data_IF_556408134797
#
_entry.id   IF_556408134797
#
_cell.length_a   1.000
_cell.length_b   1.000
_cell.length_c   1.000
_cell.angle_alpha   90.00
_cell.angle_beta   90.00
_cell.angle_gamma   90.00
#
_symmetry.space_group_name_H-M   'P 1'
#
loop_
_entity.id
_entity.type
_entity.pdbx_description
1 polymer ?
#
# COMPACT_ATOMS: atom_id res chain seq x y z
N UNK A 1 8.70 -17.88 16.39
CA UNK A 1 8.16 -19.41 16.64
C UNK A 1 6.76 -19.37 15.61
N UNK A 2 6.17 -19.59 14.34
CA UNK A 2 4.90 -19.84 14.22
C UNK A 2 4.23 -20.82 14.71
N UNK A 3 2.90 -20.42 15.21
CA UNK A 3 2.20 -21.12 15.58
C UNK A 3 0.59 -20.82 15.03
N UNK A 4 -0.26 -21.57 14.48
CA UNK A 4 -1.75 -21.72 14.10
C UNK A 4 -2.62 -21.73 15.23
N UNK A 5 -3.33 -20.68 15.17
CA UNK A 5 -4.59 -20.79 16.16
C UNK A 5 -5.44 -21.61 15.97
N UNK A 6 -5.51 -22.87 16.22
CA UNK A 6 -6.89 -23.36 17.01
C UNK A 6 -8.16 -23.43 17.75
N UNK A 7 -7.83 -22.01 19.14
CA UNK A 7 -8.52 -22.45 20.03
C UNK A 7 -9.91 -21.80 19.61
N UNK A 8 -9.93 -21.22 18.56
CA UNK A 8 -11.36 -20.89 18.36
C UNK A 8 -12.55 -22.13 17.59
N UNK A 9 -12.06 -23.11 17.64
CA UNK A 9 -12.49 -24.35 17.33
C UNK A 9 -12.86 -25.23 18.34
N UNK A 10 -12.68 -24.48 20.14
CA UNK A 10 -13.09 -25.54 20.79
C UNK A 10 -14.48 -24.66 21.56
N UNK A 11 -15.17 -25.58 21.51
CA UNK A 11 -16.97 -24.77 22.30
C UNK A 11 -16.61 -24.36 23.53
N UNK A 12 -16.22 -23.39 24.46
CA UNK A 12 -16.62 -23.14 25.79
C UNK A 12 -17.76 -23.22 26.61
N UNK A 13 -17.82 -24.59 27.06
CA UNK A 13 -18.98 -24.44 28.06
C UNK A 13 -19.75 -23.18 28.49
N UNK A 14 -19.11 -22.73 28.71
CA UNK A 14 -19.24 -21.57 30.13
C UNK A 14 -19.18 -20.07 28.36
N UNK A 15 -18.88 -20.14 27.38
CA UNK A 15 -18.93 -19.07 26.59
C UNK A 15 -20.20 -18.25 26.34
N UNK A 16 -19.50 -16.99 25.90
CA UNK A 16 -21.06 -15.62 25.55
C UNK A 16 -22.23 -16.63 25.28
N UNK A 17 -22.19 -16.91 23.73
CA UNK A 17 -23.13 -17.56 23.41
C UNK A 17 -23.85 -18.21 24.09
N UNK A 18 -23.33 -19.01 25.04
CA UNK A 18 -24.22 -20.42 25.85
C UNK A 18 -24.95 -20.04 26.64
N UNK A 19 -24.28 -18.58 27.38
CA UNK A 19 -25.11 -18.54 28.45
C UNK A 19 -26.69 -17.31 28.06
N UNK A 20 -26.75 -17.07 26.62
CA UNK A 20 -27.98 -16.24 26.00
C UNK A 20 -29.19 -17.13 26.01
N UNK A 21 -30.60 -16.90 25.85
CA UNK A 21 -31.48 -16.61 25.06
C UNK A 21 -31.14 -17.31 23.89
N UNK A 22 -32.42 -18.39 23.69
CA UNK A 22 -32.34 -19.16 22.40
C UNK A 22 -32.85 -18.12 21.58
N UNK A 23 -33.81 -17.33 21.73
CA UNK A 23 -34.02 -16.13 21.04
C UNK A 23 -32.32 -15.22 20.27
N UNK A 24 -31.97 -14.69 21.24
CA UNK A 24 -30.56 -13.80 21.36
C UNK A 24 -30.17 -14.86 20.66
N UNK A 25 -29.52 -15.89 20.78
CA UNK A 25 -28.45 -16.96 20.44
C UNK A 25 -28.94 -16.99 18.51
N UNK A 26 -29.69 -17.19 18.03
CA UNK A 26 -30.38 -17.48 16.82
C UNK A 26 -30.36 -15.94 15.81
N UNK A 27 -30.27 -14.89 17.18
CA UNK A 27 -29.88 -13.14 16.32
C UNK A 27 -28.45 -12.95 16.50
N UNK A 28 -27.83 -13.39 16.81
CA UNK A 28 -26.04 -14.13 17.04
C UNK A 28 -25.97 -14.78 15.83
N UNK A 29 -26.63 -16.07 15.50
CA UNK A 29 -26.19 -17.07 14.76
C UNK A 29 -26.51 -15.99 12.94
N UNK A 30 -27.71 -15.24 12.93
CA UNK A 30 -27.78 -14.85 12.13
C UNK A 30 -26.95 -13.38 11.64
N UNK A 31 -26.08 -12.80 12.67
CA UNK A 31 -25.87 -11.64 12.46
C UNK A 31 -24.80 -11.89 11.55
N UNK A 32 -23.99 -10.31 10.57
CA UNK A 32 -23.02 -9.96 9.40
C UNK A 32 -21.51 -10.90 10.32
N UNK A 33 -21.41 -10.59 11.70
CA UNK A 33 -20.35 -11.32 12.34
C UNK A 33 -20.05 -12.37 12.61
N UNK A 34 -21.01 -13.00 12.67
CA UNK A 34 -21.11 -14.53 13.01
C UNK A 34 -20.83 -15.19 11.40
N UNK A 35 -21.44 -14.63 10.07
CA UNK A 35 -21.46 -14.64 8.80
C UNK A 35 -19.41 -14.62 8.37
N UNK A 36 -18.84 -13.33 8.68
CA UNK A 36 -17.69 -13.09 8.61
C UNK A 36 -16.66 -14.05 9.65
N UNK A 37 -17.39 -14.49 10.95
CA UNK A 37 -16.36 -15.80 11.40
C UNK A 37 -16.29 -16.54 10.48
N UNK A 38 -17.28 -17.84 9.87
CA UNK A 38 -17.74 -18.58 8.71
C UNK A 38 -17.07 -17.91 7.91
N UNK A 39 -16.71 -17.35 6.99
CA UNK A 39 -17.11 -16.98 6.01
C UNK A 39 -14.68 -15.94 5.61
N UNK A 40 -14.85 -15.69 6.75
CA UNK A 40 -13.46 -15.00 6.26
C UNK A 40 -12.22 -15.45 7.83
N UNK A 41 -12.47 -14.93 8.98
CA UNK A 41 -11.75 -15.39 10.28
C UNK A 41 -11.24 -16.91 10.41
N UNK A 42 -12.25 -17.80 10.25
CA UNK A 42 -11.95 -19.25 10.64
C UNK A 42 -11.55 -19.76 8.77
N UNK A 43 -11.17 -19.41 8.15
CA UNK A 43 -10.90 -19.60 6.69
C UNK A 43 -9.42 -19.04 6.25
N UNK A 44 -9.36 -17.86 7.18
CA UNK A 44 -7.57 -17.27 7.00
C UNK A 44 -6.75 -18.68 7.21
N UNK A 45 -5.73 -19.07 6.08
CA UNK A 45 -4.89 -19.84 6.39
C UNK A 45 -3.68 -18.90 7.21
N UNK A 46 -3.03 -19.44 8.41
CA UNK A 46 -1.95 -18.69 8.75
C UNK A 46 -0.68 -18.87 8.34
N UNK A 47 -0.61 -20.58 7.67
CA UNK A 47 0.66 -20.66 7.30
C UNK A 47 1.38 -20.17 6.13
N UNK A 48 0.43 -18.89 5.78
CA UNK A 48 0.81 -18.04 4.23
C UNK A 48 1.85 -17.07 5.41
N UNK A 49 1.74 -16.77 6.65
CA UNK A 49 2.24 -15.75 7.29
C UNK A 49 4.03 -16.31 7.87
N UNK A 50 4.23 -17.96 7.54
CA UNK A 50 5.12 -18.82 8.57
C UNK A 50 6.33 -18.16 8.38
N UNK A 51 6.53 -17.57 7.06
CA UNK A 51 7.67 -16.78 6.77
C UNK A 51 8.41 -15.36 7.46
N UNK A 52 7.21 -14.70 8.35
CA UNK A 52 6.76 -13.32 8.73
C UNK A 52 8.33 -14.16 10.71
N UNK A 53 7.96 -15.50 10.59
CA UNK A 53 8.59 -16.07 12.30
C UNK A 53 9.45 -16.41 12.33
N UNK A 54 10.51 -16.35 13.22
CA UNK A 54 11.66 -17.27 13.76
C UNK A 54 11.29 -18.57 13.58
N UNK A 55 12.19 -20.02 13.04
CA UNK A 55 12.56 -21.37 13.02
C UNK A 55 13.01 -21.31 14.78
N UNK A 56 13.64 -20.07 15.17
CA UNK A 56 14.01 -20.75 16.94
C UNK A 56 12.96 -20.58 17.52
N UNK A 57 13.50 -21.30 18.60
CA UNK A 57 12.28 -21.69 20.37
C UNK A 57 12.50 -20.10 20.63
N UNK A 58 11.36 -19.83 20.45
CA UNK A 58 11.19 -18.04 21.01
C UNK A 58 8.89 -18.39 21.20
N UNK A 59 9.11 -17.13 22.22
CA UNK A 59 7.65 -17.00 22.51
C UNK A 59 6.57 -17.26 20.61
N UNK A 60 5.08 -18.26 20.91
CA UNK A 60 4.89 -18.28 19.93
C UNK A 60 4.26 -16.76 19.70
N UNK A 61 3.45 -16.73 18.32
CA UNK A 61 3.05 -15.77 17.73
C UNK A 61 1.76 -15.57 18.07
N UNK A 62 0.70 -14.73 18.42
CA UNK A 62 -0.56 -14.20 18.05
C UNK A 62 -1.29 -15.23 17.15
N UNK A 63 -2.42 -14.76 17.44
CA UNK A 63 -2.60 -15.44 16.51
C UNK A 63 -3.14 -14.44 14.99
N UNK A 64 -2.93 -15.06 13.85
CA UNK A 64 -2.54 -14.24 12.74
C UNK A 64 -3.67 -14.14 11.96
N UNK A 65 -4.76 -15.35 12.02
CA UNK A 65 -6.35 -15.13 11.45
C UNK A 65 -7.25 -13.59 12.11
N UNK A 66 -6.60 -13.57 13.66
CA UNK A 66 -7.26 -12.67 14.31
C UNK A 66 -6.74 -11.00 14.08
N UNK A 67 -5.48 -10.99 13.78
CA UNK A 67 -4.67 -9.89 13.57
C UNK A 67 -5.46 -9.31 11.89
N UNK A 68 -4.81 -10.47 11.08
CA UNK A 68 -5.63 -10.58 9.64
C UNK A 68 -6.96 -9.31 9.51
N UNK A 69 -8.28 -10.44 10.40
CA UNK A 69 -9.19 -9.99 10.70
C UNK A 69 -9.67 -8.52 11.03
N UNK A 70 -9.41 -8.33 12.03
CA UNK A 70 -9.27 -7.16 13.24
C UNK A 70 -8.85 -6.05 12.13
N UNK A 71 -7.53 -6.42 11.13
CA UNK A 71 -7.61 -4.91 10.36
C UNK A 71 -8.64 -5.43 8.90
N UNK A 72 -8.97 -6.27 8.68
CA UNK A 72 -10.09 -6.18 7.81
C UNK A 72 -11.61 -5.54 8.18
N UNK A 73 -11.63 -5.84 9.78
CA UNK A 73 -12.82 -5.03 10.31
C UNK A 73 -12.42 -3.91 10.70
N UNK A 74 -11.86 -3.04 11.01
CA UNK A 74 -11.01 -1.74 11.03
C UNK A 74 -11.33 -0.82 9.48
N UNK A 75 -11.11 -1.69 8.32
CA UNK A 75 -11.25 -1.03 7.31
C UNK A 75 -12.70 -0.89 6.97
N UNK A 76 -13.54 -2.13 7.15
CA UNK A 76 -15.00 -2.48 6.84
C UNK A 76 -15.32 -1.14 7.87
N UNK A 77 -15.22 -1.19 8.52
CA UNK A 77 -16.01 0.09 9.25
C UNK A 77 -15.60 1.22 9.74
N UNK A 78 -14.25 1.52 8.86
CA UNK A 78 -13.68 2.87 9.24
C UNK A 78 -13.14 3.30 10.36
N UNK A 79 -12.83 2.38 11.38
CA UNK A 79 -12.71 2.71 12.52
C UNK A 79 -10.63 2.95 12.62
N UNK A 80 -10.90 3.87 14.13
CA UNK A 80 -9.44 4.11 14.39
C UNK A 80 -8.97 2.84 15.36
N UNK A 81 -7.86 2.78 15.61
CA UNK A 81 -7.12 1.53 16.69
C UNK A 81 -7.54 1.69 17.40
N UNK A 82 -8.06 3.07 18.31
CA UNK A 82 -8.70 3.51 19.18
C UNK A 82 -9.81 2.60 19.65
N UNK A 83 -11.02 3.08 18.32
CA UNK A 83 -12.34 2.09 18.34
C UNK A 83 -12.27 0.38 17.92
N UNK A 84 -11.34 0.40 17.24
CA UNK A 84 -11.40 -1.10 16.87
C UNK A 84 -10.68 -2.06 18.30
N UNK A 85 -10.08 -1.73 19.08
CA UNK A 85 -9.32 -2.40 20.69
C UNK A 85 -10.83 -2.04 22.02
N UNK A 86 -11.28 -1.11 21.26
CA UNK A 86 -12.82 -0.74 22.44
C UNK A 86 -13.82 -1.72 21.98
N UNK A 87 -14.24 -2.07 20.62
CA UNK A 87 -14.78 -2.82 19.96
C UNK A 87 -14.47 -4.13 20.06
N UNK A 88 -13.13 -4.63 19.75
CA UNK A 88 -12.64 -5.94 20.61
C UNK A 88 -12.47 -6.23 21.80
N UNK A 89 -12.80 -5.16 22.89
CA UNK A 89 -12.99 -5.62 24.19
C UNK A 89 -14.36 -5.66 25.06
N UNK A 90 -14.78 -4.80 23.76
CA UNK A 90 -16.60 -4.85 24.93
C UNK A 90 -17.65 -5.13 23.37
N UNK A 91 -17.30 -5.14 22.48
CA UNK A 91 -18.53 -5.41 21.41
C UNK A 91 -19.09 -7.00 21.58
N UNK A 92 -19.89 -7.72 21.70
CA UNK A 92 -19.90 -9.31 21.57
C UNK A 92 -19.96 -9.84 20.42
N UNK A 93 -20.76 -9.33 19.35
CA UNK A 93 -20.91 -9.35 17.90
C UNK A 93 -19.06 -9.21 17.15
N UNK A 94 -18.21 -8.23 17.58
CA UNK A 94 -16.66 -8.54 17.12
C UNK A 94 -16.43 -9.27 17.80
N UNK A 95 -16.20 -9.51 19.18
CA UNK A 95 -15.73 -10.84 19.43
C UNK A 95 -16.10 -11.99 19.00
N UNK A 96 -17.56 -12.22 18.60
CA UNK A 96 -17.50 -13.16 17.97
C UNK A 96 -17.29 -13.43 16.62
N UNK A 97 -17.22 -12.93 15.86
CA UNK A 97 -16.21 -12.43 14.35
C UNK A 97 -14.61 -13.03 14.15
N UNK A 98 -14.11 -12.78 15.54
CA UNK A 98 -12.90 -12.90 15.79
C UNK A 98 -12.79 -14.24 16.75
N UNK A 99 -13.72 -15.01 16.39
CA UNK A 99 -13.69 -15.68 17.31
C UNK A 99 -13.38 -16.38 18.64
N UNK A 100 -13.40 -14.86 19.38
CA UNK A 100 -13.51 -15.15 20.91
C UNK A 100 -14.66 -15.16 21.64
N UNK A 101 -14.65 -15.87 22.56
CA UNK A 101 -15.77 -16.65 23.26
C UNK A 101 -16.66 -16.34 24.85
N UNK A 102 -15.65 -15.26 25.26
CA UNK A 102 -15.38 -15.08 26.94
C UNK A 102 -15.53 -13.25 25.98
N UNK A 103 -15.38 -12.65 27.45
CA UNK A 103 -14.95 -11.13 27.99
C UNK A 103 -13.86 -10.80 28.19
N UNK A 104 -13.27 -11.75 28.57
CA UNK A 104 -11.85 -11.44 29.11
C UNK A 104 -10.66 -11.16 28.30
N UNK A 105 -10.73 -12.17 27.36
CA UNK A 105 -9.56 -12.69 26.75
C UNK A 105 -9.37 -11.58 25.62
N UNK A 106 -7.81 -10.83 25.43
CA UNK A 106 -7.82 -10.21 23.87
C UNK A 106 -7.08 -11.09 22.99
N UNK A 107 -6.70 -11.16 21.71
CA UNK A 107 -6.21 -12.00 21.02
C UNK A 107 -4.69 -11.18 21.07
N UNK A 108 -4.81 -10.17 21.21
CA UNK A 108 -3.58 -9.36 20.64
C UNK A 108 -3.34 -8.33 21.54
N UNK A 109 -2.06 -7.64 21.73
CA UNK A 109 -2.16 -5.90 22.18
C UNK A 109 -1.91 -5.06 20.88
N UNK A 110 -2.50 -3.81 20.84
CA UNK A 110 -1.76 -2.85 19.87
C UNK A 110 -0.75 -3.13 19.87
N UNK A 111 0.67 -3.05 20.03
CA UNK A 111 1.98 -3.24 20.44
C UNK A 111 2.29 -4.64 18.81
N UNK A 112 1.36 -5.64 19.47
CA UNK A 112 1.83 -6.70 18.61
C UNK A 112 0.98 -6.90 17.03
N UNK A 113 0.15 -6.26 17.12
CA UNK A 113 -0.74 -5.87 15.61
C UNK A 113 0.09 -5.14 15.22
N UNK A 114 1.16 -3.79 15.95
CA UNK A 114 1.94 -2.75 14.55
C UNK A 114 3.41 -3.67 14.39
N UNK A 115 3.46 -4.53 15.30
CA UNK A 115 4.42 -5.14 14.97
C UNK A 115 4.41 -6.32 13.99
N UNK A 116 3.39 -6.79 13.58
CA UNK A 116 2.65 -7.82 12.75
C UNK A 116 2.64 -7.32 10.80
N UNK A 117 2.22 -5.66 11.43
CA UNK A 117 2.36 -5.24 9.78
C UNK A 117 3.67 -4.38 9.70
N UNK A 118 4.85 -3.93 10.42
CA UNK A 118 6.01 -4.25 9.95
C UNK A 118 6.45 -5.06 9.41
N UNK A 119 6.45 -6.58 10.01
CA UNK A 119 7.12 -7.54 9.53
C UNK A 119 6.35 -8.02 8.07
N UNK A 120 4.81 -7.84 7.88
CA UNK A 120 4.43 -7.76 6.60
C UNK A 120 4.83 -7.03 5.99
N UNK A 121 5.24 -5.25 5.81
CA UNK A 121 5.91 -4.51 5.07
C UNK A 121 7.47 -5.05 4.78
N UNK A 122 8.24 -5.59 5.88
CA UNK A 122 9.35 -5.78 5.52
C UNK A 122 9.47 -6.96 4.39
N UNK A 123 8.58 -7.85 4.78
CA UNK A 123 8.43 -9.15 3.56
C UNK A 123 8.35 -8.75 2.43
N UNK A 124 7.54 -8.30 1.82
CA UNK A 124 6.86 -7.54 0.80
C UNK A 124 7.89 -6.68 0.54
N UNK A 125 8.70 -6.01 0.62
CA UNK A 125 10.06 -5.04 0.55
C UNK A 125 10.80 -6.41 0.18
N UNK A 126 11.25 -6.99 0.49
CA UNK A 126 12.45 -8.38 0.25
C UNK A 126 12.36 -9.10 -0.68
N UNK A 127 10.74 -9.63 -0.68
CA UNK A 127 10.17 -10.35 -1.84
C UNK A 127 9.52 -10.47 -2.80
N UNK A 128 9.08 -9.18 -2.76
CA UNK A 128 7.44 -8.74 -3.50
C UNK A 128 6.55 -9.25 -3.41
N UNK A 129 6.60 -10.47 -2.09
CA UNK A 129 4.99 -10.93 -1.86
C UNK A 129 3.87 -10.48 -1.47
N UNK A 130 2.80 -10.06 -1.98
CA UNK A 130 1.71 -10.07 -1.13
C UNK A 130 0.88 -10.61 -0.51
N UNK A 131 1.25 -11.07 1.30
CA UNK A 131 0.28 -12.20 1.62
C UNK A 131 -1.15 -11.70 1.75
N UNK A 132 -1.54 -10.70 1.97
CA UNK A 132 -3.19 -10.11 1.81
C UNK A 132 -3.76 -10.84 0.43
N UNK A 133 -2.76 -10.63 -0.64
CA UNK A 133 -3.39 -11.03 -1.76
C UNK A 133 -3.77 -12.30 -1.79
N UNK A 134 -2.82 -13.31 -1.34
CA UNK A 134 -2.70 -14.64 -1.19
C UNK A 134 -4.47 -14.87 0.06
N UNK A 135 -4.14 -14.39 0.89
CA UNK A 135 -5.57 -14.78 1.77
C UNK A 135 -6.27 -13.96 1.16
N UNK A 136 -6.51 -13.25 0.37
CA UNK A 136 -8.16 -12.62 -0.30
C UNK A 136 -8.12 -13.64 -1.70
N UNK A 137 -7.31 -14.10 -2.52
CA UNK A 137 -7.28 -15.44 -3.33
C UNK A 137 -8.24 -16.55 -2.69
N UNK A 138 -7.29 -17.01 -1.48
CA UNK A 138 -7.86 -17.81 -0.69
C UNK A 138 -9.37 -18.09 -0.37
N UNK A 139 -9.39 -16.77 0.76
CA UNK A 139 -10.30 -16.41 0.86
C UNK A 139 -11.98 -16.45 -0.01
N UNK A 140 -11.64 -16.23 -1.10
CA UNK A 140 -12.59 -15.74 -2.17
C UNK A 140 -12.94 -17.55 -2.69
N UNK A 141 -11.98 -18.19 -3.45
CA UNK A 141 -11.81 -19.31 -3.75
C UNK A 141 -12.53 -20.48 -2.90
N UNK A 142 -12.77 -19.99 -1.66
CA UNK A 142 -13.41 -20.96 -0.32
C UNK A 142 -15.17 -20.20 -0.63
N UNK A 143 -15.11 -18.86 -0.80
CA UNK A 143 -16.39 -18.27 -1.07
C UNK A 143 -17.39 -19.06 -2.33
N UNK A 144 -16.66 -18.64 -3.21
CA UNK A 144 -17.11 -19.38 -4.81
C UNK A 144 -17.67 -20.56 -4.39
N UNK A 145 -16.92 -22.02 -3.75
CA UNK A 145 -17.58 -22.84 -3.59
C UNK A 145 -18.41 -22.79 -2.29
N UNK A 146 -18.39 -22.28 -1.20
CA UNK A 146 -19.40 -22.41 -0.13
C UNK A 146 -20.69 -21.47 -0.66
N UNK A 147 -20.50 -20.80 -1.34
CA UNK A 147 -21.60 -19.52 -1.72
C UNK A 147 -22.46 -20.03 -2.67
N UNK A 148 -21.77 -20.83 -3.56
CA UNK A 148 -22.27 -21.21 -5.09
C UNK A 148 -22.65 -20.72 -5.98
N UNK A 149 -21.41 -19.38 -5.70
CA UNK A 149 -20.97 -18.91 -7.19
C UNK A 149 -20.58 -19.14 -8.42
N UNK A 150 -21.02 -19.06 -9.81
CA UNK A 150 -19.95 -19.35 -10.75
C UNK A 150 -19.77 -18.33 -11.49
N UNK A 151 -18.23 -18.57 -11.39
CA UNK A 151 -17.39 -17.85 -12.20
C UNK A 151 -17.20 -18.02 -14.14
N UNK A 152 -18.16 -18.92 -14.42
CA UNK A 152 -17.84 -18.60 -15.82
C UNK A 152 -18.59 -17.54 -16.73
N UNK A 153 -18.83 -17.01 -15.96
CA UNK A 153 -18.85 -15.30 -16.87
C UNK A 153 -18.05 -14.33 -15.64
N UNK A 154 -17.13 -13.56 -15.58
CA UNK A 154 -16.21 -12.33 -15.39
C UNK A 154 -16.93 -11.40 -16.02
N UNK A 155 -16.53 -10.07 -15.49
CA UNK A 155 -16.16 -9.09 -15.98
C UNK A 155 -15.42 -7.85 -15.48
N UNK A 156 -14.59 -7.15 -16.09
CA UNK A 156 -13.49 -6.39 -15.09
C UNK A 156 -13.95 -4.76 -15.24
N UNK A 157 -13.56 -3.62 -14.47
CA UNK A 157 -13.29 -2.67 -14.78
C UNK A 157 -12.52 -1.83 -13.69
N UNK A 158 -12.19 -0.99 -14.65
CA UNK A 158 -10.40 -0.02 -13.57
C UNK A 158 -11.17 1.45 -13.04
N UNK A 159 -10.48 2.11 -11.80
CA UNK A 159 -10.85 3.09 -11.30
C UNK A 159 -9.59 3.64 -10.76
N UNK A 160 -9.67 5.28 -11.39
CA UNK A 160 -8.16 5.98 -10.70
C UNK A 160 -8.41 6.34 -8.99
N UNK A 161 -7.66 5.73 -8.19
CA UNK A 161 -7.81 6.20 -6.90
C UNK A 161 -6.73 7.24 -6.50
N UNK A 162 -6.89 8.35 -6.12
CA UNK A 162 -5.97 9.22 -5.68
C UNK A 162 -4.96 8.61 -4.53
N UNK A 163 -3.93 8.84 -4.73
CA UNK A 163 -3.31 8.55 -3.13
C UNK A 163 -3.43 9.54 -2.18
N UNK A 164 -3.52 9.46 -0.74
CA UNK A 164 -3.96 10.20 0.51
C UNK A 164 -2.25 11.19 0.32
N UNK A 165 -1.59 11.77 -0.13
CA UNK A 165 -0.20 12.35 -0.01
C UNK A 165 -0.78 13.89 -0.32
N UNK A 166 0.05 14.63 0.06
CA UNK A 166 0.51 16.02 -0.53
C UNK A 166 0.57 16.19 -1.92
N UNK A 167 -0.27 17.29 -2.55
CA UNK A 167 0.04 17.44 -4.15
C UNK A 167 1.50 18.55 -3.87
N UNK A 168 2.56 18.54 -4.09
CA UNK A 168 3.72 19.18 -4.71
C UNK A 168 3.99 19.99 -6.34
N UNK A 169 4.35 21.08 -6.13
CA UNK A 169 4.74 21.21 -7.53
C UNK A 169 6.31 20.88 -7.52
N UNK A 170 6.77 20.96 -8.85
CA UNK A 170 8.11 20.55 -8.94
C UNK A 170 8.94 20.91 -7.84
N UNK A 171 9.50 22.10 -7.81
CA UNK A 171 10.14 23.28 -6.84
C UNK A 171 9.82 22.61 -5.81
N UNK A 172 8.55 22.42 -5.14
CA UNK A 172 8.20 22.13 -3.60
C UNK A 172 8.20 20.95 -3.34
N UNK A 173 8.24 20.02 -4.09
CA UNK A 173 8.54 18.39 -3.58
C UNK A 173 10.55 18.31 -3.39
N UNK A 174 11.24 19.50 -4.69
CA UNK A 174 12.63 19.11 -4.69
C UNK A 174 12.98 19.68 -3.41
N UNK A 175 12.28 21.17 -2.56
CA UNK A 175 12.63 21.78 -1.08
C UNK A 175 11.99 20.61 0.21
N UNK A 176 10.95 20.05 -0.32
CA UNK A 176 10.43 19.18 1.03
C UNK A 176 11.65 17.92 1.43
N UNK A 177 12.44 17.72 -0.23
CA UNK A 177 13.55 16.87 0.29
C UNK A 177 14.44 17.04 0.79
N UNK A 178 14.95 18.27 0.50
CA UNK A 178 15.79 19.16 0.88
C UNK A 178 15.81 19.01 2.58
N UNK A 179 14.47 19.45 3.25
CA UNK A 179 14.32 19.80 4.30
C UNK A 179 14.12 18.64 4.88
N UNK A 180 13.78 17.10 4.35
CA UNK A 180 13.69 15.70 5.01
C UNK A 180 15.22 15.35 5.38
N UNK A 181 15.75 15.88 4.45
CA UNK A 181 17.37 15.54 4.74
C UNK A 181 17.96 15.98 5.50
N UNK A 182 17.80 17.08 5.61
CA UNK A 182 18.43 18.10 6.51
C UNK A 182 17.76 17.67 7.92
N UNK A 183 17.10 16.89 8.28
CA UNK A 183 16.14 16.82 9.79
C UNK A 183 16.98 15.11 9.61
N UNK A 184 17.47 14.40 8.77
CA UNK A 184 17.83 13.39 9.23
C UNK A 184 19.25 13.08 9.67
N UNK A 185 20.39 14.38 9.35
CA UNK A 185 21.28 14.73 9.60
C UNK A 185 21.59 15.16 11.60
N UNK A 186 22.26 14.19 11.82
CA UNK A 186 23.04 14.74 13.26
C UNK A 186 22.96 15.99 13.98
N UNK A 187 23.06 16.28 15.15
CA UNK A 187 22.97 17.40 15.62
C UNK A 187 24.40 18.67 14.91
N UNK A 188 25.70 17.43 15.14
CA UNK A 188 26.54 17.96 14.77
C UNK A 188 26.95 18.88 13.23
N UNK A 189 26.98 17.89 12.11
CA UNK A 189 25.95 17.60 11.16
C UNK A 189 25.38 18.75 10.74
N UNK A 190 23.98 18.70 11.16
CA UNK A 190 22.88 20.48 11.06
C UNK A 190 24.21 21.61 11.39
N UNK A 191 24.54 21.57 12.21
CA UNK A 191 25.59 22.69 12.57
C UNK A 191 26.35 22.44 11.71
N UNK A 192 26.96 22.14 11.16
CA UNK A 192 28.37 22.13 10.42
C UNK A 192 27.68 22.80 9.09
N UNK A 193 26.67 22.11 8.70
CA UNK A 193 26.45 22.25 7.51
C UNK A 193 24.84 23.56 7.14
N UNK A 194 24.94 23.84 8.37
CA UNK A 194 23.44 24.81 8.20
C UNK A 194 24.07 26.24 7.46
N UNK A 195 24.39 26.62 6.83
CA UNK A 195 24.89 27.53 5.55
C UNK A 195 24.64 27.08 4.24
N UNK A 196 24.38 25.98 3.89
CA UNK A 196 24.25 24.88 2.91
C UNK A 196 22.76 24.54 2.44
N UNK A 197 22.15 24.39 3.65
CA UNK A 197 20.77 24.88 3.87
C UNK A 197 20.13 26.14 3.99
N UNK A 198 20.52 27.17 4.51
CA UNK A 198 19.73 27.86 4.97
C UNK A 198 18.57 28.16 4.63
N UNK A 199 19.14 29.10 3.11
CA UNK A 199 17.96 29.55 1.79
C UNK A 199 16.49 28.67 2.28
N UNK A 200 16.63 27.26 2.55
CA UNK A 200 15.12 26.51 2.55
C UNK A 200 14.90 26.49 4.11
N UNK A 201 15.73 26.80 5.31
CA UNK A 201 15.40 26.43 6.75
C UNK A 201 14.54 27.73 6.62
N UNK A 202 13.73 27.04 8.43
CA UNK A 202 12.51 27.67 8.99
C UNK A 202 11.25 27.92 8.42
N UNK A 203 10.61 27.73 7.01
CA UNK A 203 9.66 27.56 6.64
C UNK A 203 9.18 25.72 5.91
N UNK A 204 8.16 25.91 5.97
CA UNK A 204 7.41 24.30 5.30
C UNK A 204 8.16 25.17 3.52
N UNK A 205 8.12 23.85 3.08
CA UNK A 205 8.27 23.90 1.13
C UNK A 205 7.04 24.70 0.79
N UNK A 206 5.90 24.52 0.77
CA UNK A 206 5.05 25.53 0.76
C UNK A 206 5.21 26.87 0.78
N UNK A 207 5.35 27.46 2.06
CA UNK A 207 5.54 28.37 2.48
C UNK A 207 6.96 29.06 2.00
N UNK A 208 7.61 28.55 1.30
CA UNK A 208 8.96 28.83 0.81
C UNK A 208 8.40 29.09 -0.53
N UNK A 209 7.98 28.16 -1.06
CA UNK A 209 7.42 28.46 -2.42
C UNK A 209 6.21 29.43 -2.74
N UNK A 210 5.38 29.93 -1.63
CA UNK A 210 4.37 31.04 -1.85
C UNK A 210 5.29 32.43 -1.65
N UNK A 211 6.48 32.60 -1.36
CA UNK A 211 7.46 33.96 -1.26
C UNK A 211 7.66 34.42 -2.65
N UNK A 212 7.78 33.23 -3.63
CA UNK A 212 8.69 33.46 -4.55
C UNK A 212 7.61 33.76 -5.50
N UNK A 213 8.65 34.42 -7.15
CA UNK A 213 7.49 34.98 -8.13
C UNK A 213 8.07 34.15 -8.94
N UNK A 214 7.16 33.72 -10.19
CA UNK A 214 6.80 33.16 -11.41
C UNK A 214 8.26 33.31 -12.11
N UNK A 215 8.90 34.58 -11.88
CA UNK A 215 10.24 35.16 -12.64
C UNK A 215 11.09 34.31 -12.26
N UNK A 216 11.64 33.89 -10.79
CA UNK A 216 12.81 33.33 -10.48
C UNK A 216 12.60 31.57 -10.28
N UNK A 217 11.39 31.15 -10.56
CA UNK A 217 11.40 30.02 -10.64
C UNK A 217 12.65 28.80 -11.15
N UNK A 218 12.73 29.38 -12.59
CA UNK A 218 14.05 28.58 -12.99
C UNK A 218 14.85 28.66 -12.56
N UNK A 219 15.49 29.64 -12.08
CA UNK A 219 16.45 30.44 -11.16
C UNK A 219 16.88 29.81 -9.90
N UNK A 220 15.99 29.56 -9.09
CA UNK A 220 15.39 28.24 -8.03
C UNK A 220 15.50 26.97 -7.73
N UNK A 221 15.13 26.59 -9.42
CA UNK A 221 15.25 25.35 -9.50
C UNK A 221 16.84 24.83 -9.62
N UNK A 222 17.44 25.88 -10.33
CA UNK A 222 19.20 25.77 -10.45
C UNK A 222 19.86 25.97 -9.12
N UNK A 223 19.67 26.50 -8.16
CA UNK A 223 19.94 26.32 -6.83
C UNK A 223 19.73 25.31 -6.24
N UNK A 224 18.75 24.79 -5.99
CA UNK A 224 18.26 23.46 -5.71
C UNK A 224 18.92 22.77 -6.72
N UNK A 225 19.67 22.30 -7.72
CA UNK A 225 19.69 20.93 -7.99
C UNK A 225 21.71 21.35 -8.21
N UNK A 226 21.97 22.57 -8.00
CA UNK A 226 23.32 22.67 -6.94
C UNK A 226 23.22 22.06 -5.57
N UNK A 227 22.44 22.67 -5.36
CA UNK A 227 22.37 21.74 -3.19
C UNK A 227 22.85 20.43 -3.45
N UNK A 228 21.61 19.74 -4.21
CA UNK A 228 21.24 18.38 -4.63
C UNK A 228 22.50 17.60 -4.96
N UNK A 229 23.69 18.41 -6.02
CA UNK A 229 24.45 17.45 -6.71
C UNK A 229 25.70 17.95 -5.17
N UNK A 230 25.63 18.93 -4.53
CA UNK A 230 26.41 18.95 -3.08
C UNK A 230 26.01 17.87 -2.39
N UNK A 231 24.81 17.46 -2.00
CA UNK A 231 24.20 16.54 -0.89
C UNK A 231 24.16 15.02 -1.39
N UNK A 232 24.42 14.99 -2.83
CA UNK A 232 25.13 13.62 -3.22
C UNK A 232 26.55 13.45 -3.09
N UNK A 233 27.06 14.38 -3.34
CA UNK A 233 28.93 14.09 -2.85
C UNK A 233 29.09 14.10 -1.89
N UNK A 234 28.83 15.25 -1.14
CA UNK A 234 29.13 15.48 0.67
C UNK A 234 28.38 14.64 1.13
N UNK A 235 27.14 14.50 1.39
CA UNK A 235 26.22 13.87 2.50
C UNK A 235 25.76 12.62 2.58
N UNK A 236 25.43 12.17 0.73
CA UNK A 236 24.99 11.26 0.83
C UNK A 236 26.01 9.59 1.12
N UNK A 237 27.23 9.95 1.12
CA UNK A 237 28.60 9.22 1.34
C UNK A 237 28.14 8.71 2.59
N UNK A 238 27.83 9.59 3.51
CA UNK A 238 27.83 9.53 5.16
C UNK A 238 26.51 9.01 5.64
N UNK A 239 25.23 9.08 4.97
CA UNK A 239 24.27 8.79 5.37
C UNK A 239 23.24 8.01 4.31
N UNK A 240 23.85 7.06 3.32
CA UNK A 240 23.02 6.04 2.71
C UNK A 240 22.14 5.28 2.89
N UNK A 241 22.59 4.88 4.32
CA UNK A 241 21.56 3.58 4.71
C UNK A 241 20.06 4.32 5.34
N UNK A 242 20.35 5.37 5.36
CA UNK A 242 18.80 6.42 5.60
C UNK A 242 18.11 6.17 4.15
N UNK A 243 16.78 6.02 4.59
CA UNK A 243 15.64 5.50 3.40
C UNK A 243 14.80 6.71 2.46
N UNK A 244 15.85 8.37 3.25
CA UNK A 244 15.49 9.52 2.30
C UNK A 244 16.42 9.30 1.42
N UNK A 245 17.61 8.62 1.39
CA UNK A 245 18.49 8.64 0.05
C UNK A 245 18.47 8.20 -0.64
N UNK A 246 17.65 6.71 -0.69
CA UNK A 246 16.75 6.25 -1.71
C UNK A 246 15.93 6.73 -2.24
N UNK A 247 14.98 7.79 -1.82
CA UNK A 247 13.81 9.20 -2.52
C UNK A 247 14.53 9.93 -3.07
N UNK A 248 15.67 10.43 -2.14
CA UNK A 248 16.83 11.31 -3.25
C UNK A 248 17.07 11.14 -4.56
N UNK A 249 18.04 9.58 -4.72
CA UNK A 249 18.72 9.43 -5.93
C UNK A 249 17.67 9.25 -6.61
N UNK A 250 16.28 8.70 -6.05
CA UNK A 250 15.57 8.81 -7.44
C UNK A 250 15.15 10.29 -8.20
N UNK A 251 14.88 11.08 -7.35
CA UNK A 251 14.25 12.60 -7.32
C UNK A 251 15.53 13.43 -8.46
N UNK A 252 16.81 12.70 -7.52
CA UNK A 252 18.12 13.44 -8.32
C UNK A 252 17.66 13.43 -9.43
N UNK A 253 18.02 11.88 -10.23
CA UNK A 253 18.37 11.30 -11.39
C UNK A 253 17.13 12.01 -12.26
N UNK A 254 15.59 12.04 -11.68
CA UNK A 254 14.94 12.46 -12.50
C UNK A 254 14.35 14.01 -12.93
N UNK A 255 14.90 14.85 -11.97
CA UNK A 255 14.68 16.39 -11.88
C UNK A 255 16.51 16.88 -12.64
N UNK A 256 17.28 16.45 -12.67
CA UNK A 256 18.63 17.15 -13.25
C UNK A 256 19.36 15.99 -13.67
N UNK A 257 20.51 16.96 -14.57
CA UNK A 257 21.65 16.03 -15.37
C UNK A 257 22.92 16.74 -14.93
N UNK A 258 23.93 15.90 -14.91
CA UNK A 258 25.39 16.20 -14.82
C UNK A 258 25.91 16.62 -16.33
N UNK A 259 26.54 17.54 -16.63
CA UNK A 259 26.90 17.66 -18.01
C UNK A 259 28.73 17.53 -17.40
N UNK A 260 29.80 17.01 -17.76
CA UNK A 260 31.08 17.14 -18.17
C UNK A 260 31.82 18.70 -19.05
N UNK A 261 31.85 19.88 -18.11
CA UNK A 261 32.40 20.59 -19.17
C UNK A 261 34.10 20.38 -19.07
N UNK A 262 34.47 19.79 -20.28
CA UNK A 262 35.73 19.05 -20.83
C UNK A 262 36.63 20.44 -21.39
N UNK A 263 35.91 21.83 -21.29
CA UNK A 263 36.74 22.82 -21.32
C UNK A 263 37.37 23.88 -20.20
N UNK A 264 36.69 23.59 -19.34
CA UNK A 264 37.60 23.54 -18.29
C UNK A 264 38.99 23.09 -17.25
N UNK A 265 40.41 23.59 -17.40
CA UNK A 265 40.79 22.74 -16.88
C UNK A 265 41.21 23.08 -15.35
N UNK A 266 40.16 22.70 -14.74
CA UNK A 266 39.84 22.33 -13.57
C UNK A 266 39.23 21.30 -12.99
N UNK A 267 39.47 21.06 -11.84
CA UNK A 267 39.35 19.69 -11.57
C UNK A 267 38.34 19.35 -11.13
N UNK A 268 36.72 20.58 -11.32
CA UNK A 268 35.71 21.01 -10.85
C UNK A 268 34.88 20.79 -12.22
N UNK A 269 34.97 19.99 -13.02
CA UNK A 269 34.24 20.14 -14.54
C UNK A 269 32.92 19.79 -14.55
N UNK A 270 31.86 19.14 -13.58
CA UNK A 270 30.65 18.92 -13.42
C UNK A 270 30.09 20.07 -13.09
N UNK A 271 28.74 20.24 -13.88
CA UNK A 271 27.91 21.21 -13.74
C UNK A 271 26.71 20.79 -13.92
N UNK A 272 25.98 20.63 -12.94
CA UNK A 272 24.17 20.65 -12.59
C UNK A 272 23.20 21.08 -13.82
N UNK A 273 22.20 21.10 -14.26
CA UNK A 273 21.22 21.45 -15.50
C UNK A 273 20.38 20.32 -14.67
N UNK A 274 19.27 21.49 -15.03
CA UNK A 274 17.42 21.15 -14.21
C UNK A 274 17.02 20.52 -16.07
N UNK A 275 16.30 18.98 -15.82
CA UNK A 275 16.04 18.70 -16.67
C UNK A 275 14.57 19.44 -17.40
N UNK A 276 14.41 19.92 -19.14
CA UNK A 276 13.20 20.66 -19.30
C UNK A 276 11.90 20.00 -18.73
N UNK A 277 10.55 20.22 -19.06
CA UNK A 277 9.67 20.24 -18.36
C UNK A 277 9.04 18.45 -19.47
N UNK A 278 9.66 18.80 -20.81
CA UNK A 278 9.13 17.75 -21.80
C UNK A 278 10.04 16.41 -21.58
N UNK A 279 11.14 16.58 -20.92
CA UNK A 279 11.85 14.89 -20.08
C UNK A 279 11.09 14.90 -19.13
N UNK A 280 10.69 15.35 -18.51
CA UNK A 280 9.28 14.62 -17.29
C UNK A 280 8.82 14.23 -17.48
N UNK A 281 8.08 12.30 -16.97
CA UNK A 281 7.38 11.39 -18.19
C UNK A 281 6.43 11.56 -16.24
N UNK A 282 5.27 11.29 -16.71
CA UNK A 282 4.25 10.68 -15.72
C UNK A 282 4.58 9.86 -14.68
N UNK A 283 5.20 8.92 -14.82
CA UNK A 283 6.02 8.01 -13.85
C UNK A 283 7.19 8.67 -12.86
N UNK A 284 7.37 10.16 -13.05
CA UNK A 284 8.23 10.77 -11.85
C UNK A 284 7.59 10.74 -10.58
N UNK A 285 8.48 10.92 -9.76
CA UNK A 285 8.26 11.16 -7.95
C UNK A 285 6.79 12.32 -8.24
N UNK A 286 5.65 11.80 -7.38
CA UNK A 286 4.83 12.66 -7.10
C UNK A 286 5.13 13.66 -5.63
N UNK A 287 5.29 12.23 -4.81
CA UNK A 287 5.50 12.95 -3.34
C UNK A 287 6.23 11.79 -2.28
N UNK A 288 7.36 12.45 -2.03
CA UNK A 288 8.28 11.33 -1.33
C UNK A 288 7.71 10.36 -0.78
N UNK A 289 5.98 10.33 -0.01
CA UNK A 289 5.05 9.89 0.49
C UNK A 289 4.82 9.06 0.40
N UNK A 290 4.25 8.56 -1.08
CA UNK A 290 3.95 7.50 -2.15
C UNK A 290 5.37 7.20 -3.18
N UNK A 291 5.56 6.48 -3.02
CA UNK A 291 6.79 6.45 -4.14
C UNK A 291 6.02 5.72 -6.23
N UNK A 292 5.17 5.19 -5.51
CA UNK A 292 4.46 4.27 -6.25
C UNK A 292 3.50 5.15 -7.22
N UNK A 293 3.05 6.42 -6.73
CA UNK A 293 1.92 6.77 -7.13
C UNK A 293 2.65 7.57 -8.36
N UNK A 294 1.93 7.54 -9.46
CA UNK A 294 1.97 8.45 -11.30
C UNK A 294 1.47 9.26 -11.28
N UNK A 295 1.29 9.86 -12.28
CA UNK A 295 0.57 11.13 -12.72
C UNK A 295 -0.15 10.81 -13.76
N UNK A 296 -1.89 10.77 -14.04
CA UNK A 296 -2.62 10.74 -15.45
C UNK A 296 -3.44 11.82 -15.21
N UNK A 297 -3.61 12.27 -16.46
CA UNK A 297 -4.48 13.05 -16.92
C UNK A 297 -5.87 12.43 -17.31
N UNK A 298 -7.10 12.35 -16.48
CA UNK A 298 -8.13 12.41 -17.53
C UNK A 298 -9.31 12.98 -17.55
N UNK A 299 -9.91 13.66 -18.60
CA UNK A 299 -10.97 14.37 -19.01
C UNK A 299 -10.32 15.79 -18.00
N UNK A 300 -9.27 16.27 -18.72
CA UNK A 300 -9.21 17.54 -17.80
C UNK A 300 -8.78 17.79 -16.61
N UNK A 301 -8.97 16.48 -15.63
CA UNK A 301 -8.83 16.45 -14.31
C UNK A 301 -7.28 15.49 -13.92
N UNK A 302 -6.41 16.24 -13.47
CA UNK A 302 -5.23 15.56 -12.73
C UNK A 302 -5.51 14.74 -11.62
N UNK A 303 -4.67 13.57 -11.86
CA UNK A 303 -4.93 12.47 -10.73
C UNK A 303 -3.52 12.12 -10.48
N UNK A 304 -3.18 12.28 -8.93
CA UNK A 304 -2.04 12.03 -8.30
C UNK A 304 -2.17 10.14 -7.68
N UNK A 305 -1.51 9.15 -8.14
CA UNK A 305 -1.96 7.88 -7.21
C UNK A 305 -1.81 6.39 -8.40
N UNK A 306 -3.03 6.28 -8.20
CA UNK A 306 -3.10 4.71 -8.79
C UNK A 306 -4.37 4.41 -9.71
N UNK A 307 -4.18 3.39 -10.15
CA UNK A 307 -5.61 2.42 -11.03
C UNK A 307 -5.72 1.49 -10.08
N UNK A 308 -6.79 1.50 -9.77
CA UNK A 308 -7.31 -0.31 -9.34
C UNK A 308 -8.23 -0.96 -10.65
N UNK A 309 -7.65 -2.58 -10.65
CA UNK A 309 -8.42 -3.04 -11.72
C UNK A 309 -9.27 -3.67 -11.01
N UNK A 310 -10.60 -4.85 -11.18
CA UNK A 310 -11.28 -5.29 -10.18
C UNK A 310 -11.84 -6.56 -11.30
N UNK A 311 -11.63 -7.72 -11.31
CA UNK A 311 -12.32 -8.79 -12.06
C UNK A 311 -13.56 -8.89 -10.71
N UNK A 312 -14.50 -9.41 -11.16
CA UNK A 312 -15.89 -9.88 -10.34
C UNK A 312 -16.61 -10.64 -11.03
N UNK A 313 -17.42 -12.00 -10.31
CA UNK A 313 -18.07 -13.14 -11.12
C UNK A 313 -19.30 -11.81 -11.70
N UNK A 314 -19.91 -12.42 -12.80
CA UNK A 314 -21.32 -11.80 -13.51
C UNK A 314 -22.26 -12.80 -14.16
N UNK A 315 -22.07 -14.31 -13.70
CA UNK A 315 -22.85 -15.39 -14.06
C UNK A 315 -24.54 -14.53 -14.15
N UNK A 316 -25.21 -14.26 -14.75
CA UNK A 316 -27.03 -13.90 -14.29
C UNK A 316 -27.56 -15.29 -13.19
N UNK A 317 -27.29 -16.00 -13.28
CA UNK A 317 -27.79 -16.93 -12.38
C UNK A 317 -27.48 -16.66 -10.86
N UNK A 318 -26.24 -15.79 -10.80
CA UNK A 318 -25.56 -15.56 -9.49
C UNK A 318 -26.68 -14.85 -8.16
N UNK A 319 -26.70 -15.25 -7.43
CA UNK A 319 -27.36 -14.08 -6.37
C UNK A 319 -26.89 -13.30 -5.66
N UNK A 320 -25.51 -13.71 -5.31
CA UNK A 320 -24.35 -12.12 -5.08
C UNK A 320 -23.48 -12.34 -6.23
N UNK A 321 -22.68 -11.89 -6.70
CA UNK A 321 -20.98 -11.46 -7.38
C UNK A 321 -20.39 -11.39 -6.46
N UNK A 322 -18.76 -12.14 -6.29
CA UNK A 322 -17.62 -11.82 -5.76
C UNK A 322 -16.37 -11.72 -6.67
N UNK A 323 -15.68 -10.24 -6.19
CA UNK A 323 -14.81 -10.34 -6.62
C UNK A 323 -13.59 -11.10 -6.32
N UNK A 324 -12.73 -11.40 -7.34
CA UNK A 324 -12.39 -12.70 -8.09
C UNK A 324 -10.35 -12.20 -8.50
N UNK A 325 -10.30 -11.22 -8.53
CA UNK A 325 -8.67 -10.37 -8.79
C UNK A 325 -9.41 -8.92 -8.55
N UNK A 326 -7.87 -8.37 -7.65
CA UNK A 326 -7.84 -7.20 -7.69
C UNK A 326 -6.81 -6.83 -7.75
N UNK A 327 -5.95 -5.94 -8.71
CA UNK A 327 -5.02 -5.19 -8.78
C UNK A 327 -4.62 -3.88 -8.60
N UNK A 328 -3.27 -3.34 -7.94
CA UNK A 328 -3.01 -2.05 -8.01
C UNK A 328 -2.02 -1.65 -9.15
N UNK A 329 -1.92 -0.71 -9.99
CA UNK A 329 -0.89 -0.09 -10.52
C UNK A 329 -0.85 1.18 -10.55
N UNK A 330 0.51 1.86 -10.85
CA UNK A 330 0.62 3.44 -10.57
C UNK A 330 -0.12 3.78 -12.01
N UNK A 331 -1.06 5.05 -11.92
CA UNK A 331 -2.05 5.81 -12.66
C UNK A 331 -2.04 5.36 -13.80
N UNK A 332 -0.70 5.95 -14.61
CA UNK A 332 -0.51 5.98 -15.74
C UNK A 332 -0.11 4.47 -16.58
N UNK A 333 -0.23 3.68 -15.77
CA UNK A 333 -0.72 1.76 -16.14
C UNK A 333 -1.95 1.74 -16.85
N UNK A 334 -1.89 1.21 -18.81
CA UNK A 334 -2.66 1.43 -19.30
C UNK A 334 -3.46 0.42 -18.87
N UNK A 335 -5.07 0.32 -19.07
CA UNK A 335 -5.56 -0.70 -18.74
C UNK A 335 -5.55 -2.43 -19.74
N UNK A 336 -5.51 -2.21 -21.17
CA UNK A 336 -5.00 -3.29 -21.62
C UNK A 336 -3.62 -4.28 -20.75
N UNK A 337 -2.71 -3.00 -20.84
CA UNK A 337 -1.45 -3.37 -19.62
C UNK A 337 -1.85 -4.71 -18.80
N UNK A 338 -2.32 -3.52 -17.82
CA UNK A 338 -2.89 -4.29 -16.44
C UNK A 338 -3.48 -5.63 -16.72
N UNK A 339 -4.83 -6.07 -17.50
CA UNK A 339 -5.04 -7.04 -18.09
C UNK A 339 -4.00 -8.17 -18.70
N UNK A 340 -3.13 -7.63 -19.42
CA UNK A 340 -2.81 -8.53 -20.26
C UNK A 340 -1.75 -9.57 -18.94
N UNK A 341 -1.31 -8.73 -17.99
CA UNK A 341 -0.36 -9.26 -16.75
C UNK A 341 -1.03 -9.98 -16.02
N UNK A 342 -2.32 -9.76 -16.27
CA UNK A 342 -3.18 -10.59 -15.13
C UNK A 342 -3.84 -11.86 -15.17
N UNK A 343 -4.39 -12.03 -17.21
CA UNK A 343 -4.90 -12.87 -17.68
C UNK A 343 -4.89 -14.19 -16.55
N UNK A 344 -3.37 -14.56 -17.13
CA UNK A 344 -2.85 -15.85 -16.30
C UNK A 344 -3.41 -16.23 -15.34
N UNK A 345 -2.79 -15.32 -13.91
CA UNK A 345 -3.37 -15.08 -12.68
C UNK A 345 -5.29 -15.54 -12.51
N UNK A 346 -6.11 -14.40 -13.35
CA UNK A 346 -7.80 -14.65 -13.40
C UNK A 346 -7.64 -16.24 -14.04
N UNK A 347 -6.98 -16.41 -15.14
CA UNK A 347 -7.80 -17.83 -15.27
C UNK A 347 -7.19 -19.20 -14.19
N UNK A 348 -6.08 -18.72 -13.73
CA UNK A 348 -5.35 -19.43 -12.60
C UNK A 348 -6.97 -19.86 -10.87
N UNK A 349 -6.94 -18.59 -10.73
CA UNK A 349 -8.65 -18.46 -9.53
C UNK A 349 -9.68 -18.73 -9.93
N UNK A 350 -10.39 -18.65 -11.27
CA UNK A 350 -11.51 -18.82 -11.82
C UNK A 350 -11.29 -19.60 -13.47
N UNK A 351 -10.69 -20.65 -13.06
CA UNK A 351 -10.79 -22.05 -13.91
C UNK A 351 -11.62 -22.50 -14.71
N UNK A 352 -12.81 -22.12 -14.52
CA UNK A 352 -14.24 -22.43 -15.26
C UNK A 352 -14.55 -21.15 -15.99
N UNK A 353 -13.43 -20.07 -16.20
CA UNK A 353 -14.07 -18.83 -16.58
C UNK A 353 -14.31 -19.03 -18.10
N UNK A 354 -15.17 -18.64 -18.71
CA UNK A 354 -15.68 -19.31 -20.50
C UNK A 354 -15.75 -17.27 -21.31
N UNK A 355 -15.64 -16.40 -20.18
CA UNK A 355 -16.19 -15.37 -20.71
C UNK A 355 -15.95 -13.91 -19.64
N UNK A 356 -14.79 -13.39 -20.41
CA UNK A 356 -14.01 -12.03 -19.88
C UNK A 356 -14.70 -11.00 -20.39
N UNK A 357 -15.48 -9.95 -19.67
CA UNK A 357 -16.48 -8.64 -19.84
C UNK A 357 -15.48 -7.71 -19.71
N UNK A 358 -15.23 -6.74 -20.53
CA UNK A 358 -14.25 -5.30 -20.71
C UNK A 358 -15.08 -4.36 -21.46
N UNK A 359 -15.02 -3.00 -21.05
CA UNK A 359 -15.01 -1.88 -21.68
C UNK A 359 -13.52 -1.70 -22.96
N UNK A 360 -14.37 -0.71 -24.03
CA UNK A 360 -12.84 -0.02 -24.85
C UNK A 360 -11.71 -0.32 -24.29
N UNK A 361 -10.96 0.19 -23.03
CA UNK A 361 -10.30 0.83 -23.04
C UNK A 361 -9.04 -0.30 -22.48
N UNK A 362 -9.80 -1.54 -22.25
CA UNK A 362 -9.18 -3.14 -21.99
C UNK A 362 -8.15 -3.71 -23.34
N UNK A 363 -8.99 -3.14 -24.97
CA UNK A 363 -8.78 -3.82 -26.07
C UNK A 363 -7.31 -3.69 -26.43
N UNK A 364 -6.54 -4.41 -26.99
CA UNK A 364 -5.48 -4.73 -27.31
C UNK A 364 -5.09 -6.23 -27.97
N UNK A 365 -4.32 -6.50 -28.74
CA UNK A 365 -4.05 -7.56 -29.76
C UNK A 365 -3.11 -8.21 -28.67
N UNK A 366 -2.15 -8.19 -28.10
CA UNK A 366 -1.68 -8.87 -26.85
C UNK A 366 -2.60 -9.17 -26.20
N UNK A 367 -3.71 -8.94 -25.37
CA UNK A 367 -4.66 -9.57 -24.85
C UNK A 367 -5.73 -10.91 -25.59
N UNK A 368 -6.03 -10.22 -26.72
CA UNK A 368 -6.29 -11.24 -27.50
C UNK A 368 -5.40 -12.57 -27.84
N UNK A 369 -4.43 -12.41 -27.89
CA UNK A 369 -3.48 -13.73 -28.01
C UNK A 369 -3.14 -14.37 -27.02
N UNK A 370 -3.89 -13.89 -25.76
CA UNK A 370 -3.63 -14.79 -24.53
C UNK A 370 -5.00 -15.42 -24.34
N UNK A 371 -5.95 -15.11 -25.15
CA UNK A 371 -7.16 -15.77 -24.88
C UNK A 371 -6.73 -17.48 -24.87
#
# INVERSE_FOLDING_TARGET
MFRENTKHLQSNLFGVVNRVSKSLQQKIDNSAETTFYRLIFSRIDERLFEGLYSEETSRPNAAINAMVSALLLMKLRNWTYEELFENMQFHVLVRIALGLNDLETMPFCMATLFNFQNRLNDHFIKTGENLFEQVFDGLTAQQLKELKVKANICRTDSLMVASNIRFYSRLQLLVELILRIYRVLTDSDQALYRQQFERYLGKSSGQYIYALKSVDLESELLKVGELYHWIDRQIKPLYADQQVFQVFERIYQEHFTIVSDLSACTAQADRVQVRPPAELHSACVQSPDDLDAAYREKNGRPIRGHVISVVETATPENEINLITDVVLKPANTDDSTILNGRLDNIKEKTPEIEELHFDGGYGSESNVEKK
#
